data_IF_675443023155
#
_entry.id   IF_675443023155
#
_cell.length_a   1.000
_cell.length_b   1.000
_cell.length_c   1.000
_cell.angle_alpha   90.00
_cell.angle_beta   90.00
_cell.angle_gamma   90.00
#
_symmetry.space_group_name_H-M   'P 1'
#
loop_
_entity.id
_entity.type
_entity.pdbx_description
1 polymer ?
#
# COMPACT_ATOMS: atom_id res chain seq x y z
N UNK A 1 -8.56 2.55 -12.69
CA UNK A 1 -9.21 1.11 -11.78
C UNK A 1 -10.19 0.77 -12.39
N UNK A 2 -10.08 -1.07 -11.82
CA UNK A 2 -10.55 -1.87 -12.86
C UNK A 2 -11.76 -2.92 -12.23
N UNK A 3 -11.47 -2.50 -11.25
CA UNK A 3 -12.58 -3.29 -9.75
C UNK A 3 -13.89 -2.48 -10.10
N UNK A 4 -15.38 -3.32 -9.61
CA UNK A 4 -16.91 -2.32 -9.78
C UNK A 4 -16.59 -1.05 -8.68
N UNK A 5 -16.10 -0.86 -7.57
CA UNK A 5 -15.72 -0.07 -6.62
C UNK A 5 -15.15 1.15 -7.63
N UNK A 6 -13.61 0.91 -8.14
CA UNK A 6 -13.65 2.08 -9.15
C UNK A 6 -14.29 2.76 -10.25
N UNK A 7 -14.75 1.77 -10.75
CA UNK A 7 -15.41 2.01 -11.93
C UNK A 7 -16.93 2.55 -11.33
N UNK A 8 -17.54 2.63 -10.62
CA UNK A 8 -18.83 3.10 -9.86
C UNK A 8 -18.80 4.74 -10.11
N UNK A 9 -17.78 6.20 -9.99
CA UNK A 9 -18.39 6.93 -9.27
C UNK A 9 -18.93 7.39 -8.47
N UNK A 10 -19.11 6.39 -7.72
CA UNK A 10 -20.10 7.07 -5.94
C UNK A 10 -19.03 6.21 -4.84
N UNK A 11 -18.18 5.94 -4.94
CA UNK A 11 -17.09 5.59 -3.88
C UNK A 11 -15.64 5.20 -4.69
N UNK A 12 -14.47 5.45 -3.65
CA UNK A 12 -13.33 5.24 -3.80
C UNK A 12 -12.77 4.30 -2.56
N UNK A 13 -13.30 3.46 -2.37
CA UNK A 13 -13.09 2.19 -1.92
C UNK A 13 -12.43 0.74 -2.52
N UNK A 14 -11.03 1.15 -3.19
CA UNK A 14 -10.94 0.22 -4.10
C UNK A 14 -10.86 -1.37 -3.38
N UNK A 15 -11.28 -2.17 -4.03
CA UNK A 15 -11.43 -3.87 -3.32
C UNK A 15 -10.54 -4.61 -4.11
N UNK A 16 -9.26 -4.24 -4.93
CA UNK A 16 -8.73 -5.34 -5.23
C UNK A 16 -7.56 -5.84 -4.81
N UNK A 17 -6.96 -4.68 -3.69
CA UNK A 17 -6.39 -5.46 -2.53
C UNK A 17 -6.73 -5.40 -1.52
N UNK A 18 -7.92 -5.68 -0.87
CA UNK A 18 -8.43 -5.20 0.06
C UNK A 18 -8.25 -7.01 1.21
N UNK A 19 -8.45 -8.16 0.66
CA UNK A 19 -8.30 -8.99 1.31
C UNK A 19 -7.36 -9.42 1.73
N UNK A 20 -5.73 -9.25 1.33
CA UNK A 20 -4.55 -9.85 1.25
C UNK A 20 -4.26 -8.43 1.94
N UNK A 21 -4.40 -7.23 2.19
CA UNK A 21 -3.80 -5.65 2.57
C UNK A 21 -4.41 -6.02 4.20
N UNK A 22 -5.60 -6.87 4.28
CA UNK A 22 -6.39 -6.93 5.89
C UNK A 22 -5.42 -7.92 6.49
N UNK A 23 -4.59 -9.05 5.68
CA UNK A 23 -3.93 -10.05 6.15
C UNK A 23 -2.73 -9.60 6.58
N UNK A 24 -2.40 -8.28 5.82
CA UNK A 24 -1.09 -7.35 6.34
C UNK A 24 0.08 -8.02 5.31
N UNK A 25 -0.22 -8.74 4.12
CA UNK A 25 0.50 -9.54 2.88
C UNK A 25 0.63 -8.56 1.65
N UNK A 26 1.28 -8.63 0.63
CA UNK A 26 1.14 -8.24 -0.41
C UNK A 26 0.32 -9.21 -1.61
N UNK A 27 -0.16 -8.83 -2.58
CA UNK A 27 -1.19 -8.97 -3.41
C UNK A 27 -0.77 -10.78 -4.03
N UNK A 28 0.33 -10.78 -3.73
CA UNK A 28 0.66 -12.58 -4.06
C UNK A 28 0.91 -13.24 -2.54
N UNK A 29 0.30 -12.55 -1.58
CA UNK A 29 0.12 -13.21 -0.41
C UNK A 29 1.31 -13.27 0.60
N UNK A 30 2.57 -13.17 0.33
CA UNK A 30 4.08 -13.03 1.03
C UNK A 30 4.06 -11.32 1.51
N UNK A 31 4.61 -11.44 2.77
CA UNK A 31 5.99 -10.12 2.79
C UNK A 31 6.48 -10.02 2.42
N UNK A 32 7.50 -8.71 2.78
CA UNK A 32 8.52 -8.28 2.49
C UNK A 32 9.68 -7.84 3.01
N UNK A 33 8.70 -8.39 4.53
CA UNK A 33 9.45 -7.64 6.04
C UNK A 33 9.78 -8.89 6.28
N UNK A 34 11.19 -8.85 7.58
CA UNK A 34 11.60 -9.75 8.00
C UNK A 34 12.19 -9.41 9.05
N UNK A 35 12.37 -9.98 10.23
CA UNK A 35 13.38 -9.65 11.46
C UNK A 35 13.66 -10.82 12.22
N UNK A 36 15.36 -10.85 11.99
CA UNK A 36 16.21 -11.89 12.84
C UNK A 36 15.34 -13.46 12.38
N UNK A 37 15.02 -13.28 10.71
CA UNK A 37 14.51 -14.37 10.66
C UNK A 37 13.01 -14.64 10.41
N UNK A 38 12.46 -14.07 11.31
CA UNK A 38 10.79 -13.89 11.40
C UNK A 38 10.31 -12.98 10.68
N UNK A 39 8.97 -13.40 10.04
CA UNK A 39 8.11 -12.44 8.99
C UNK A 39 7.36 -11.28 9.56
N UNK A 40 7.85 -10.52 9.32
CA UNK A 40 6.51 -9.38 9.62
C UNK A 40 5.78 -9.02 9.05
N UNK A 41 4.64 -8.82 9.04
CA UNK A 41 3.45 -8.13 8.10
C UNK A 41 3.86 -6.59 8.22
N UNK A 42 2.85 -6.33 7.02
CA UNK A 42 2.49 -5.00 6.32
C UNK A 42 1.92 -4.76 6.96
N UNK A 43 1.85 -2.96 7.10
CA UNK A 43 0.61 -2.37 8.24
C UNK A 43 -0.32 -1.40 7.08
N UNK A 44 -1.14 -1.68 6.58
CA UNK A 44 -2.33 -1.03 5.53
C UNK A 44 -1.61 -0.92 4.13
N UNK A 45 -0.88 -1.87 3.47
CA UNK A 45 -0.31 -1.92 2.41
C UNK A 45 0.77 -0.74 2.02
N UNK A 46 0.99 -0.05 2.93
CA UNK A 46 2.03 1.47 3.16
C UNK A 46 3.55 0.88 3.89
N UNK A 47 3.35 0.76 5.29
CA UNK A 47 4.11 0.27 6.28
C UNK A 47 5.52 1.36 6.12
N UNK A 48 4.93 2.66 6.33
CA UNK A 48 6.01 3.55 5.97
C UNK A 48 6.50 3.82 7.54
N UNK A 49 6.60 3.25 8.36
CA UNK A 49 8.15 2.94 9.52
C UNK A 49 9.13 2.46 9.37
N UNK A 50 9.56 2.18 8.17
CA UNK A 50 11.34 1.70 7.76
C UNK A 50 11.43 2.42 6.35
N UNK A 51 12.99 2.54 6.60
CA UNK A 51 14.03 3.45 5.64
C UNK A 51 13.20 2.89 4.47
N UNK A 52 12.65 1.62 4.16
CA UNK A 52 12.75 1.05 2.39
C UNK A 52 10.87 0.59 2.83
N UNK A 53 10.54 0.44 1.89
CA UNK A 53 8.86 -0.43 1.42
C UNK A 53 9.10 -1.13 0.35
N UNK A 54 7.92 -1.83 0.51
CA UNK A 54 7.45 -2.43 -0.99
C UNK A 54 6.30 -2.45 -0.58
N UNK A 55 5.36 -1.56 -2.10
CA UNK A 55 3.97 -1.67 -2.54
C UNK A 55 3.59 -2.01 -3.23
N UNK A 56 2.16 -2.54 -3.88
CA UNK A 56 1.19 -2.52 -4.97
C UNK A 56 1.50 -1.23 -5.41
N UNK A 57 1.55 -1.72 -7.16
CA UNK A 57 1.14 -0.02 -7.77
C UNK A 57 0.28 0.38 -7.94
N UNK A 58 -0.78 -0.05 -7.50
CA UNK A 58 -2.16 0.50 -7.46
C UNK A 58 -2.41 1.39 -5.63
N UNK A 59 -1.51 1.16 -4.95
CA UNK A 59 -1.00 2.04 -3.92
C UNK A 59 -0.20 2.96 -3.84
N UNK A 60 0.22 3.45 -4.55
CA UNK A 60 1.29 3.98 -5.16
C UNK A 60 0.53 5.73 -5.75
N UNK A 61 0.87 6.55 -5.60
CA UNK A 61 0.49 7.92 -6.58
C UNK A 61 1.74 8.90 -6.57
N UNK A 62 2.12 9.25 -7.90
CA UNK A 62 3.25 9.80 -8.07
C UNK A 62 2.73 11.02 -8.11
N UNK A 63 3.74 12.41 -6.99
CA UNK A 63 3.53 13.53 -7.29
C UNK A 63 4.56 14.58 -7.98
N UNK A 64 3.93 15.47 -7.49
CA UNK A 64 5.06 16.58 -8.11
C UNK A 64 6.56 16.66 -7.64
N UNK A 65 7.52 16.46 -8.50
CA UNK A 65 8.82 16.34 -7.70
C UNK A 65 9.54 17.63 -6.89
N UNK A 66 8.41 18.79 -6.87
CA UNK A 66 8.66 20.09 -6.36
C UNK A 66 8.32 20.10 -5.05
N UNK A 67 7.64 19.15 -5.01
CA UNK A 67 6.34 19.44 -3.35
C UNK A 67 7.27 19.44 -2.20
N UNK A 68 7.63 19.97 -1.34
CA UNK A 68 8.10 19.51 -0.06
C UNK A 68 7.60 18.28 0.87
N UNK A 69 8.59 17.03 0.83
CA UNK A 69 8.12 16.07 1.35
C UNK A 69 7.69 15.71 2.59
N UNK A 70 8.38 16.93 3.56
CA UNK A 70 8.10 16.88 5.22
C UNK A 70 6.98 17.40 5.74
N UNK A 71 6.68 18.08 3.96
CA UNK A 71 5.17 18.84 4.70
C UNK A 71 3.56 17.89 4.24
N UNK A 72 4.17 17.01 2.88
CA UNK A 72 2.98 16.53 2.36
C UNK A 72 2.75 15.17 2.78
N UNK A 73 3.64 14.75 3.63
CA UNK A 73 3.38 13.39 3.68
C UNK A 73 2.19 13.00 5.29
N UNK A 74 1.84 14.06 5.64
CA UNK A 74 0.73 14.66 7.29
C UNK A 74 -0.39 15.55 6.36
#
# INVERSE_FOLDING_TARGET
GECDFCQSGKTNLCVSVRETQGEGLMPDGTTRFSYNGQPLYHYMGCSTFSEYTVVAEVSLAKINPEANHEHVCL
#
